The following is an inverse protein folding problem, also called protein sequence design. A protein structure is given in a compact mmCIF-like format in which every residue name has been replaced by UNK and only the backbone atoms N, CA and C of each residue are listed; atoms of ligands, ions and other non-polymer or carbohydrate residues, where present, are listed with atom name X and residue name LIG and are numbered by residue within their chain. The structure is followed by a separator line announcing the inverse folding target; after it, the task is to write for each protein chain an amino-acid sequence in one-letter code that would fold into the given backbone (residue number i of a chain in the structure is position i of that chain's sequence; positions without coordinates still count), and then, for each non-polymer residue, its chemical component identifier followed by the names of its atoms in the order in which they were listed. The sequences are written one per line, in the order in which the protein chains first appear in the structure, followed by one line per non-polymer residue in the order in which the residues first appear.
data_IF_943932560707
#
_entry.id   IF_943932560707
#
_cell.length_a   1.000
_cell.length_b   1.000
_cell.length_c   1.000
_cell.angle_alpha   90.00
_cell.angle_beta   90.00
_cell.angle_gamma   90.00
#
_symmetry.space_group_name_H-M   'P 1'
#
loop_
_entity.id
_entity.type
_entity.pdbx_description
1 polymer ?
#
# COMPACT_ATOMS: atom_id res chain seq x y z
N UNK A 1 10.16 -3.65 24.71
CA UNK A 1 10.03 -5.12 24.73
C UNK A 1 9.76 -5.46 23.75
N UNK A 2 10.84 -6.41 23.52
CA UNK A 2 11.49 -6.63 22.45
C UNK A 2 10.53 -8.25 22.10
N UNK A 3 9.87 -7.95 21.11
CA UNK A 3 9.35 -9.47 20.96
C UNK A 3 9.84 -9.94 19.62
N UNK A 4 11.12 -10.33 19.93
CA UNK A 4 11.96 -11.16 18.57
C UNK A 4 12.39 -12.63 18.89
N UNK A 5 11.23 -13.31 19.60
CA UNK A 5 11.57 -14.55 19.94
C UNK A 5 11.49 -15.47 18.54
N UNK A 6 13.18 -15.94 17.82
CA UNK A 6 13.63 -15.97 16.71
C UNK A 6 12.64 -17.97 16.56
N UNK A 7 10.99 -17.69 16.35
CA UNK A 7 9.84 -18.74 15.73
C UNK A 7 11.02 -19.55 14.47
N UNK A 8 11.81 -19.84 14.77
CA UNK A 8 12.05 -21.06 13.41
C UNK A 8 11.95 -22.58 14.33
N UNK A 9 10.85 -23.36 14.21
CA UNK A 9 10.73 -24.18 14.61
C UNK A 9 11.94 -25.27 13.79
N UNK A 10 12.18 -26.09 14.71
CA UNK A 10 13.36 -27.22 14.33
C UNK A 10 12.74 -27.71 12.94
N UNK A 11 13.47 -27.60 11.73
CA UNK A 11 12.82 -27.93 10.64
C UNK A 11 13.56 -29.76 10.24
N UNK A 12 12.65 -30.34 10.72
CA UNK A 12 12.76 -31.39 10.46
C UNK A 12 12.87 -32.08 9.61
N UNK A 13 14.59 -32.64 8.80
CA UNK A 13 14.75 -33.40 7.66
C UNK A 13 13.94 -34.65 7.64
N UNK A 14 13.30 -35.06 6.53
CA UNK A 14 13.08 -36.62 6.40
C UNK A 14 13.83 -37.01 5.23
N UNK A 15 14.05 -38.84 5.55
CA UNK A 15 14.62 -39.67 4.97
C UNK A 15 14.85 -39.15 3.76
N UNK A 16 14.03 -38.68 3.09
CA UNK A 16 13.86 -38.29 1.43
C UNK A 16 14.14 -36.75 0.94
N UNK A 17 15.02 -36.48 2.09
CA UNK A 17 15.87 -35.15 2.21
C UNK A 17 14.63 -33.51 1.94
N UNK A 18 13.51 -33.70 2.15
CA UNK A 18 12.37 -32.75 2.05
C UNK A 18 12.41 -32.42 4.17
N UNK A 19 12.42 -31.38 4.17
CA UNK A 19 12.39 -30.51 5.35
C UNK A 19 10.66 -30.14 5.54
N UNK A 20 9.99 -30.75 6.92
CA UNK A 20 8.95 -30.71 7.09
C UNK A 20 8.96 -28.96 8.45
N UNK A 21 8.11 -28.36 8.33
CA UNK A 21 7.76 -27.33 9.60
C UNK A 21 6.63 -27.81 10.39
N UNK A 22 6.52 -27.96 11.47
CA UNK A 22 5.20 -28.49 12.54
C UNK A 22 5.10 -27.19 12.94
N UNK A 23 4.32 -26.79 12.95
CA UNK A 23 3.47 -25.71 13.60
C UNK A 23 2.41 -25.55 14.10
N UNK A 24 2.30 -24.59 15.54
CA UNK A 24 1.01 -24.90 15.58
C UNK A 24 -0.05 -24.43 15.18
N UNK A 25 -1.65 -24.21 14.79
CA UNK A 25 -2.35 -23.73 14.20
C UNK A 25 -2.18 -21.92 14.42
N UNK A 26 -2.31 -21.22 15.59
CA UNK A 26 -2.03 -20.23 15.89
C UNK A 26 -0.54 -19.79 15.02
N UNK A 27 0.75 -20.16 14.94
CA UNK A 27 2.19 -19.92 14.91
C UNK A 27 1.68 -20.21 12.86
N UNK A 28 1.01 -21.40 12.46
CA UNK A 28 0.75 -21.08 10.96
C UNK A 28 -0.09 -19.63 10.24
N UNK A 29 -0.83 -19.65 11.41
CA UNK A 29 -1.77 -18.58 10.58
C UNK A 29 -0.53 -16.90 10.83
N UNK A 30 0.10 -17.07 11.45
CA UNK A 30 1.33 -15.79 12.00
C UNK A 30 2.40 -15.70 10.82
N UNK A 31 2.32 -16.76 10.42
CA UNK A 31 3.36 -17.34 9.52
C UNK A 31 2.86 -16.89 8.06
N UNK A 32 1.60 -17.12 7.66
CA UNK A 32 0.56 -16.64 6.70
C UNK A 32 0.60 -15.32 6.57
N UNK A 33 -0.12 -15.11 7.88
CA UNK A 33 -0.37 -13.06 8.09
C UNK A 33 1.24 -12.76 7.20
N UNK A 34 2.09 -13.08 7.54
CA UNK A 34 3.30 -12.16 7.14
C UNK A 34 3.67 -12.40 5.27
N UNK A 35 3.17 -13.41 4.79
CA UNK A 35 3.78 -12.86 3.57
C UNK A 35 2.60 -11.80 2.85
N UNK A 36 1.54 -11.51 3.41
CA UNK A 36 0.02 -10.43 3.05
C UNK A 36 0.98 -9.32 3.65
N UNK A 37 0.94 -8.01 2.55
CA UNK A 37 1.39 -7.05 2.58
C UNK A 37 0.93 -6.11 3.52
N UNK A 38 0.96 -5.51 4.25
CA UNK A 38 0.07 -4.70 5.32
C UNK A 38 -0.88 -3.95 4.84
N UNK A 39 -2.61 -4.17 4.93
CA UNK A 39 -3.64 -3.59 4.23
C UNK A 39 -3.15 -1.90 4.30
N UNK A 40 -3.07 -0.92 3.29
CA UNK A 40 -3.63 0.13 3.15
C UNK A 40 -2.28 0.77 2.53
N UNK A 41 -1.54 -0.24 1.85
CA UNK A 41 -0.03 0.00 0.99
C UNK A 41 -0.25 0.24 -0.19
N UNK A 42 -0.19 1.20 -1.05
CA UNK A 42 -0.34 1.45 -2.15
C UNK A 42 0.10 0.22 -2.95
N UNK A 43 -0.47 -0.76 -3.22
CA UNK A 43 -0.04 -2.02 -4.19
C UNK A 43 0.20 -1.22 -5.72
N UNK A 44 -0.83 -0.40 -5.93
CA UNK A 44 -0.80 -0.48 -7.79
C UNK A 44 -0.06 1.26 -7.85
N UNK A 45 1.35 0.49 -8.54
CA UNK A 45 2.08 1.58 -9.13
C UNK A 45 1.87 1.56 -10.96
N UNK A 46 1.51 2.67 -11.04
CA UNK A 46 0.87 3.07 -12.47
C UNK A 46 2.36 3.51 -13.28
N UNK A 47 2.69 2.25 -14.27
CA UNK A 47 3.82 2.84 -14.94
C UNK A 47 3.50 3.45 -16.84
N UNK A 48 4.11 3.27 -17.33
CA UNK A 48 4.17 4.08 -18.74
C UNK A 48 3.18 5.69 -18.30
N UNK A 49 2.00 5.61 -19.11
CA UNK A 49 1.32 6.58 -19.42
C UNK A 49 1.02 7.54 -18.39
N UNK A 50 0.48 6.83 -17.28
CA UNK A 50 -0.31 7.15 -16.06
C UNK A 50 0.45 7.02 -15.11
N UNK A 51 1.80 6.83 -14.96
CA UNK A 51 2.64 7.10 -13.70
C UNK A 51 2.69 8.46 -13.32
N UNK A 52 3.29 8.82 -12.21
CA UNK A 52 3.38 10.30 -11.34
C UNK A 52 4.29 11.20 -12.56
N UNK A 53 5.34 10.85 -12.35
CA UNK A 53 6.13 11.34 -13.63
C UNK A 53 6.21 11.24 -14.85
N UNK A 54 5.56 10.41 -15.29
CA UNK A 54 5.23 10.08 -17.10
C UNK A 54 5.12 11.13 -17.83
N UNK A 55 5.86 11.81 -18.84
CA UNK A 55 6.30 12.67 -19.69
C UNK A 55 4.79 13.57 -20.08
N UNK A 56 3.99 12.25 -20.64
CA UNK A 56 2.36 12.49 -20.89
C UNK A 56 1.76 12.75 -20.52
N UNK A 57 1.85 12.92 -18.54
CA UNK A 57 0.36 12.82 -17.77
C UNK A 57 0.16 14.42 -17.47
N UNK A 58 0.39 15.64 -18.06
CA UNK A 58 0.44 16.54 -17.61
C UNK A 58 -1.21 16.70 -19.16
N UNK A 59 -0.55 16.32 -20.14
CA UNK A 59 -1.66 16.13 -21.32
C UNK A 59 -2.88 15.50 -20.66
N UNK A 60 -2.75 13.89 -20.61
CA UNK A 60 -3.72 13.82 -19.62
C UNK A 60 -4.46 13.91 -18.93
N UNK A 61 -3.88 14.43 -17.76
CA UNK A 61 -4.67 15.09 -17.06
C UNK A 61 -5.37 16.67 -17.68
N UNK A 62 -4.49 17.42 -18.08
CA UNK A 62 -5.69 18.27 -19.06
C UNK A 62 -7.23 17.59 -19.61
N UNK A 63 -7.01 16.71 -20.06
CA UNK A 63 -8.19 16.09 -21.40
C UNK A 63 -9.26 15.42 -20.51
N UNK A 64 -8.55 14.69 -19.37
CA UNK A 64 -9.91 14.45 -18.29
C UNK A 64 -10.26 15.44 -17.24
N UNK A 65 -9.80 16.64 -17.42
CA UNK A 65 -10.83 17.62 -16.68
C UNK A 65 -11.57 18.47 -17.31
N UNK A 66 -11.50 18.39 -19.05
CA UNK A 66 -12.38 18.61 -20.19
C UNK A 66 -13.22 17.93 -20.47
N UNK A 67 -13.65 16.85 -19.83
CA UNK A 67 -14.87 16.33 -19.63
C UNK A 67 -15.62 16.58 -18.87
N UNK A 68 -16.65 17.03 -18.71
CA UNK A 68 -17.65 17.69 -18.58
C UNK A 68 -18.61 17.02 -17.96
N UNK A 69 -19.10 15.94 -17.93
CA UNK A 69 -20.03 15.33 -17.71
C UNK A 69 -19.76 13.78 -17.27
N UNK A 70 -18.40 13.53 -17.18
CA UNK A 70 -18.36 12.08 -15.85
C UNK A 70 -18.24 12.69 -14.71
N UNK A 71 -19.70 12.10 -14.29
CA UNK A 71 -19.81 12.10 -12.30
C UNK A 71 -18.47 11.58 -11.54
N UNK A 72 -18.06 12.47 -10.78
CA UNK A 72 -17.25 11.30 -9.86
C UNK A 72 -17.73 10.63 -9.35
N UNK A 73 -17.30 9.53 -9.28
CA UNK A 73 -17.66 8.48 -9.16
C UNK A 73 -17.40 8.27 -7.84
N UNK A 74 -18.04 8.29 -6.50
CA UNK A 74 -17.41 7.86 -5.10
C UNK A 74 -17.24 6.81 -5.09
N UNK A 75 -16.22 6.28 -4.84
CA UNK A 75 -15.92 5.10 -4.63
C UNK A 75 -17.07 4.76 -3.23
N UNK A 76 -18.07 4.35 -3.29
CA UNK A 76 -19.18 4.20 -2.21
C UNK A 76 -18.12 4.75 -1.07
N UNK A 77 -18.77 5.76 -0.55
CA UNK A 77 -18.16 6.26 0.91
C UNK A 77 -19.31 7.35 1.15
N UNK A 78 -20.40 6.78 2.63
CA UNK A 78 -21.37 8.02 3.09
C UNK A 78 -20.60 9.29 3.08
N UNK A 79 -21.79 9.98 2.96
CA UNK A 79 -21.52 11.95 2.27
C UNK A 79 -21.45 11.94 4.35
N UNK A 80 -21.79 11.61 5.78
CA UNK A 80 -22.49 11.73 6.42
C UNK A 80 -21.53 12.59 7.77
N UNK A 81 -20.17 12.64 7.42
CA UNK A 81 -19.59 12.99 8.42
C UNK A 81 -18.30 13.37 7.61
N UNK A 82 -17.50 15.25 7.89
CA UNK A 82 -16.78 15.88 7.87
C UNK A 82 -16.60 17.00 7.19
N UNK A 83 -17.07 17.84 7.72
CA UNK A 83 -16.31 19.53 7.83
C UNK A 83 -14.99 19.51 7.45
N UNK A 84 -14.16 19.74 6.30
CA UNK A 84 -13.61 19.74 6.49
C UNK A 84 -12.79 20.76 7.10
N UNK A 85 -12.17 21.11 7.89
CA UNK A 85 -11.62 21.66 9.29
C UNK A 85 -10.31 22.00 8.07
N UNK A 86 -9.82 23.38 7.99
CA UNK A 86 -8.37 23.75 7.22
C UNK A 86 -7.52 22.89 7.58
N UNK A 87 -7.18 22.06 6.85
CA UNK A 87 -5.96 21.37 7.21
C UNK A 87 -4.68 22.65 6.30
N UNK A 88 -4.34 23.34 7.90
CA UNK A 88 -3.11 24.09 7.63
C UNK A 88 -2.12 22.73 7.87
N UNK A 89 -1.85 22.09 7.26
CA UNK A 89 -0.48 21.08 6.89
C UNK A 89 0.30 21.73 5.85
N UNK A 90 0.73 22.65 6.35
CA UNK A 90 1.44 23.97 5.61
C UNK A 90 3.37 22.63 5.06
N UNK A 91 2.99 21.89 3.89
CA UNK A 91 3.87 21.10 3.49
C UNK A 91 5.44 21.12 3.46
N UNK A 92 5.77 20.72 4.61
CA UNK A 92 7.08 20.25 4.86
C UNK A 92 8.20 19.58 3.81
N UNK A 93 7.35 18.66 2.93
CA UNK A 93 8.11 18.49 1.61
C UNK A 93 8.18 19.41 0.28
N UNK A 94 7.41 19.97 0.50
CA UNK A 94 7.24 21.46 -0.62
C UNK A 94 8.81 22.61 -0.29
N UNK A 95 8.85 22.58 0.49
CA UNK A 95 9.99 22.76 0.99
C UNK A 95 11.53 21.94 0.78
N UNK A 96 11.34 21.33 0.82
CA UNK A 96 12.18 20.06 0.66
C UNK A 96 12.32 19.87 -1.27
N UNK A 97 11.94 19.95 -1.58
CA UNK A 97 12.08 20.33 -2.99
C UNK A 97 12.27 21.38 -3.85
N UNK A 98 12.18 21.95 -3.38
CA UNK A 98 12.86 23.56 -3.24
C UNK A 98 14.26 23.78 -3.31
N UNK A 99 15.10 23.09 -2.33
CA UNK A 99 16.37 22.99 -2.05
C UNK A 99 16.70 22.26 -3.08
N UNK A 100 16.46 21.46 -4.18
CA UNK A 100 17.35 20.39 -5.27
C UNK A 100 17.22 21.34 -6.12
#
# INVERSE_FOLDING_TARGET
MSYRRSLDPPARSTPNGRTLLVLSPLEFLAALARLIPPPRVHRHRYHGVLAPNAALRARLTALARESPDAPPQPASADPESLTPAPLTTRSAWARRLARI
#
